data_IF_451542664849
#
_entry.id   IF_451542664849
#
_cell.length_a   1.000
_cell.length_b   1.000
_cell.length_c   1.000
_cell.angle_alpha   90.00
_cell.angle_beta   90.00
_cell.angle_gamma   90.00
#
_symmetry.space_group_name_H-M   'P 1'
#
loop_
_entity.id
_entity.type
_entity.pdbx_description
1 polymer ?
#
# COMPACT_ATOMS: atom_id res chain seq x y z
N UNK A 1 37.34 22.16 15.88
CA UNK A 1 36.12 22.32 15.36
C UNK A 1 36.57 22.65 14.05
N UNK A 2 36.24 21.52 12.47
CA UNK A 2 36.51 21.72 11.37
C UNK A 2 34.97 21.71 10.75
N UNK A 3 34.90 23.20 10.03
CA UNK A 3 34.03 23.25 9.18
C UNK A 3 33.60 23.01 8.00
N UNK A 4 33.77 22.14 7.42
CA UNK A 4 33.38 21.56 5.69
C UNK A 4 32.24 22.55 5.31
N UNK A 5 32.81 23.34 4.62
CA UNK A 5 32.19 24.30 3.44
C UNK A 5 31.68 23.76 2.47
N UNK A 6 30.47 22.71 2.06
CA UNK A 6 29.96 22.24 0.78
C UNK A 6 29.30 23.29 -0.40
N UNK A 7 30.00 23.33 -1.46
CA UNK A 7 29.54 24.22 -2.32
C UNK A 7 28.70 22.90 -3.77
N UNK A 8 27.94 23.68 -3.31
CA UNK A 8 26.64 23.26 -4.78
C UNK A 8 26.96 23.63 -6.38
N UNK A 9 27.46 22.82 -7.31
CA UNK A 9 26.91 23.11 -8.65
C UNK A 9 25.77 23.21 -9.09
N UNK A 10 25.46 24.44 -9.52
CA UNK A 10 23.85 24.24 -10.12
C UNK A 10 23.93 23.66 -12.19
N UNK A 11 23.31 22.62 -11.60
CA UNK A 11 22.83 22.04 -12.94
C UNK A 11 21.82 22.51 -13.95
N UNK A 12 22.23 22.98 -14.75
CA UNK A 12 21.36 23.99 -15.89
C UNK A 12 20.87 22.64 -16.77
N UNK A 13 19.39 22.37 -16.52
CA UNK A 13 18.37 21.34 -17.36
C UNK A 13 18.16 22.35 -18.64
N UNK A 14 18.85 22.17 -19.80
CA UNK A 14 17.87 22.84 -21.11
C UNK A 14 16.98 21.70 -21.90
N UNK A 15 15.57 21.93 -21.44
CA UNK A 15 14.55 21.60 -21.97
C UNK A 15 14.02 21.83 -23.44
N UNK A 16 14.31 20.95 -24.63
CA UNK A 16 14.31 21.06 -26.04
C UNK A 16 12.67 20.44 -25.84
N UNK A 17 12.01 21.64 -26.87
CA UNK A 17 10.69 21.11 -26.67
C UNK A 17 10.68 20.75 -28.22
N UNK A 18 9.62 20.20 -28.76
CA UNK A 18 9.79 19.53 -30.04
C UNK A 18 8.26 19.58 -29.98
N UNK A 19 7.86 20.70 -31.36
CA UNK A 19 6.40 20.64 -31.42
C UNK A 19 6.18 19.96 -32.73
N UNK A 20 5.38 18.64 -32.55
CA UNK A 20 5.27 17.95 -34.04
C UNK A 20 3.67 18.46 -34.43
N UNK A 21 3.81 19.22 -35.55
CA UNK A 21 2.70 19.56 -36.13
C UNK A 21 1.22 19.21 -36.30
N UNK A 22 0.44 19.58 -36.76
CA UNK A 22 -0.76 19.26 -36.92
C UNK A 22 -1.20 18.38 -38.43
N UNK A 23 -1.61 17.47 -38.46
CA UNK A 23 -1.99 16.90 -40.07
C UNK A 23 -3.35 17.25 -39.41
N UNK A 24 -4.18 17.88 -40.91
CA UNK A 24 -5.57 18.37 -40.62
C UNK A 24 -6.22 17.48 -41.98
N UNK A 25 -7.40 16.43 -41.93
CA UNK A 25 -7.54 15.66 -42.88
C UNK A 25 -8.93 15.13 -42.79
N UNK A 26 -10.27 16.12 -42.95
CA UNK A 26 -11.14 15.57 -43.50
C UNK A 26 -12.13 14.38 -43.91
N UNK A 27 -12.88 14.24 -43.01
CA UNK A 27 -14.29 13.21 -43.28
C UNK A 27 -14.50 12.53 -44.19
N UNK A 28 -15.37 11.38 -43.73
CA UNK A 28 -16.41 11.01 -43.86
C UNK A 28 -17.80 10.54 -43.10
N UNK A 29 -18.57 11.01 -43.11
CA UNK A 29 -19.94 10.61 -42.34
C UNK A 29 -20.51 8.73 -42.86
N UNK A 30 -20.92 8.57 -41.43
CA UNK A 30 -22.32 7.90 -41.81
C UNK A 30 -23.45 7.56 -40.64
N UNK A 31 -24.46 8.24 -40.30
CA UNK A 31 -25.52 8.22 -39.45
C UNK A 31 -25.41 6.94 -39.25
N UNK A 32 -26.02 6.32 -38.23
CA UNK A 32 -27.35 6.38 -37.50
C UNK A 32 -27.86 4.94 -37.34
N UNK A 33 -28.71 4.62 -36.11
CA UNK A 33 -29.61 5.22 -34.90
C UNK A 33 -29.65 4.14 -33.83
N UNK A 34 -29.24 4.28 -32.89
CA UNK A 34 -30.16 3.38 -31.80
C UNK A 34 -31.26 2.85 -31.67
N UNK A 35 -31.67 1.55 -30.92
CA UNK A 35 -32.02 1.34 -29.75
C UNK A 35 -31.81 0.19 -28.72
N UNK A 36 -32.36 0.01 -27.92
CA UNK A 36 -33.00 -0.69 -26.86
C UNK A 36 -32.06 -1.28 -25.86
N UNK A 37 -32.73 -0.81 -24.45
CA UNK A 37 -32.66 -1.43 -23.54
C UNK A 37 -32.54 -3.00 -23.29
N UNK A 38 -31.67 -4.02 -22.34
CA UNK A 38 -32.66 -4.94 -22.04
C UNK A 38 -31.93 -5.28 -20.18
N UNK A 39 -32.87 -5.14 -19.61
CA UNK A 39 -33.28 -5.35 -17.97
C UNK A 39 -32.54 -6.60 -17.84
N UNK A 40 -31.76 -7.70 -16.78
CA UNK A 40 -31.64 -8.85 -16.37
C UNK A 40 -31.23 -8.71 -15.06
N UNK A 41 -32.36 -8.63 -14.32
CA UNK A 41 -32.15 -8.77 -12.89
C UNK A 41 -31.90 -10.53 -12.07
N UNK A 42 -31.60 -10.82 -11.06
CA UNK A 42 -30.11 -11.57 -10.11
C UNK A 42 -30.87 -13.04 -10.73
N UNK A 43 -29.33 -14.01 -10.75
CA UNK A 43 -29.26 -15.02 -10.33
C UNK A 43 -28.95 -15.69 -8.85
N UNK A 44 -30.11 -15.97 -7.84
CA UNK A 44 -30.01 -16.13 -6.94
C UNK A 44 -28.84 -17.68 -6.67
N UNK A 45 -28.05 -17.53 -5.61
CA UNK A 45 -27.16 -19.14 -5.00
C UNK A 45 -27.05 -19.02 -3.69
N UNK A 46 -28.12 -19.53 -2.71
CA UNK A 46 -28.06 -19.98 -1.83
C UNK A 46 -27.79 -20.80 -1.28
N UNK A 47 -26.44 -21.17 -0.56
CA UNK A 47 -25.80 -22.25 -0.26
C UNK A 47 -25.75 -22.43 1.25
N UNK A 48 -26.97 -23.22 1.81
CA UNK A 48 -27.01 -23.72 3.17
C UNK A 48 -26.73 -24.86 3.82
N UNK A 49 -25.35 -25.12 4.51
CA UNK A 49 -25.25 -26.40 4.40
C UNK A 49 -24.98 -26.76 5.97
N UNK A 50 -26.03 -27.17 6.48
CA UNK A 50 -25.93 -27.73 8.05
C UNK A 50 -25.22 -29.45 7.98
N UNK A 51 -24.74 -29.12 9.27
CA UNK A 51 -24.94 -30.57 9.98
C UNK A 51 -24.20 -30.16 11.42
N UNK A 52 -25.00 -30.52 12.49
CA UNK A 52 -24.74 -30.60 13.68
C UNK A 52 -23.99 -32.18 14.33
N UNK A 53 -22.76 -31.98 15.34
CA UNK A 53 -22.61 -33.25 15.96
C UNK A 53 -21.83 -32.48 16.82
N UNK A 54 -22.03 -32.86 18.31
CA UNK A 54 -22.70 -33.89 18.74
C UNK A 54 -21.77 -34.59 19.49
N UNK A 55 -21.47 -33.93 20.62
CA UNK A 55 -20.28 -35.12 22.03
C UNK A 55 -20.06 -34.32 23.25
N UNK A 56 -20.34 -35.02 24.27
CA UNK A 56 -20.38 -34.36 25.64
C UNK A 56 -19.41 -35.16 26.05
N UNK A 57 -18.84 -34.27 27.34
CA UNK A 57 -18.93 -34.79 28.62
C UNK A 57 -17.16 -34.88 29.30
N UNK A 58 -17.18 -33.98 30.43
CA UNK A 58 -16.41 -34.37 31.63
C UNK A 58 -14.80 -34.32 31.34
N UNK A 59 -14.25 -33.47 32.48
CA UNK A 59 -13.77 -33.47 33.95
C UNK A 59 -13.18 -32.60 34.56
N UNK A 60 -13.93 -32.10 36.17
CA UNK A 60 -13.62 -31.39 36.54
C UNK A 60 -11.99 -31.53 37.23
N UNK A 61 -11.32 -30.64 36.80
CA UNK A 61 -10.37 -30.21 38.32
C UNK A 61 -9.93 -28.92 38.80
N UNK A 62 -11.03 -29.05 39.83
CA UNK A 62 -10.32 -27.87 40.81
C UNK A 62 -9.06 -27.78 41.49
N UNK A 63 -8.21 -26.79 41.29
CA UNK A 63 -7.09 -26.59 41.96
C UNK A 63 -7.39 -24.85 42.74
N UNK A 64 -7.39 -24.35 43.41
CA UNK A 64 -7.67 -22.83 44.41
C UNK A 64 -6.37 -22.37 44.31
N UNK A 65 -6.55 -20.87 44.25
CA UNK A 65 -5.80 -19.67 45.43
C UNK A 65 -4.68 -18.94 43.94
N UNK A 66 -5.82 -17.65 44.84
CA UNK A 66 -4.47 -16.69 43.96
C UNK A 66 -5.35 -15.45 43.40
N UNK A 67 -6.38 -14.81 44.54
CA UNK A 67 -7.07 -13.47 44.46
C UNK A 67 -5.57 -12.56 44.10
N UNK A 68 -5.82 -12.07 42.96
CA UNK A 68 -5.78 -10.58 42.60
C UNK A 68 -6.82 -9.86 41.75
N UNK A 69 -7.87 -9.29 42.23
CA UNK A 69 -8.28 -8.48 41.66
C UNK A 69 -7.75 -7.18 41.49
N UNK A 70 -6.72 -6.82 40.46
CA UNK A 70 -6.51 -6.01 39.51
C UNK A 70 -6.67 -5.76 38.38
N UNK A 71 -7.54 -4.90 37.67
CA UNK A 71 -8.09 -4.62 36.45
C UNK A 71 -7.81 -5.19 35.30
N UNK A 72 -8.81 -5.85 34.63
CA UNK A 72 -8.20 -6.47 32.90
C UNK A 72 -7.59 -5.09 32.27
N UNK A 73 -6.37 -4.76 32.26
CA UNK A 73 -5.72 -3.76 31.83
C UNK A 73 -6.02 -4.03 30.43
N UNK A 74 -5.88 -3.51 29.39
CA UNK A 74 -5.68 -2.72 28.24
C UNK A 74 -4.37 -3.77 27.81
N UNK A 75 -4.45 -5.10 27.24
CA UNK A 75 -3.54 -6.09 26.67
C UNK A 75 -2.09 -5.43 25.87
N UNK A 76 -1.52 -4.51 26.75
CA UNK A 76 -1.28 -3.31 25.68
C UNK A 76 0.79 -4.08 25.51
N UNK A 77 1.26 -3.90 23.99
CA UNK A 77 2.26 -4.54 23.94
C UNK A 77 3.55 -4.08 25.03
N UNK A 78 4.27 -4.64 25.75
CA UNK A 78 5.07 -4.26 26.53
C UNK A 78 6.25 -4.08 26.12
N UNK A 79 7.46 -3.07 26.35
CA UNK A 79 8.49 -2.68 26.24
C UNK A 79 9.15 -3.93 25.99
N UNK A 80 9.90 -4.75 24.89
CA UNK A 80 10.64 -5.26 24.44
C UNK A 80 9.51 -6.80 24.10
N UNK A 81 8.10 -6.68 24.39
CA UNK A 81 7.79 -7.77 22.81
C UNK A 81 8.05 -7.27 21.39
N UNK A 82 7.99 -8.39 20.90
CA UNK A 82 7.81 -8.52 19.32
C UNK A 82 6.72 -8.06 18.74
N UNK A 83 7.02 -6.91 17.80
CA UNK A 83 6.18 -6.88 16.82
C UNK A 83 5.65 -7.62 15.74
N UNK A 84 4.45 -8.20 15.22
CA UNK A 84 4.29 -8.88 14.17
C UNK A 84 4.28 -8.30 13.25
N UNK A 85 5.31 -8.61 11.63
CA UNK A 85 5.70 -7.77 10.93
C UNK A 85 4.68 -7.80 9.98
N UNK A 86 3.62 -8.14 9.92
CA UNK A 86 2.20 -8.51 9.35
C UNK A 86 1.39 -7.52 9.30
N UNK A 87 1.48 -6.85 10.44
CA UNK A 87 0.78 -5.79 10.71
C UNK A 87 0.99 -4.31 10.49
N UNK A 88 0.86 -3.62 9.56
CA UNK A 88 1.28 -2.40 9.25
C UNK A 88 0.42 -2.14 8.27
N UNK A 89 0.27 -0.56 7.69
CA UNK A 89 -0.25 0.05 6.80
C UNK A 89 0.44 0.85 6.23
N UNK A 90 0.44 0.85 4.97
CA UNK A 90 0.77 2.24 4.08
C UNK A 90 0.14 3.21 3.79
N UNK A 91 0.44 4.62 4.11
CA UNK A 91 -0.10 5.87 3.54
C UNK A 91 0.92 6.58 2.62
N UNK A 92 -0.29 7.02 1.16
CA UNK A 92 0.61 7.69 0.63
C UNK A 92 0.08 9.49 0.58
N UNK A 93 0.97 10.67 0.69
CA UNK A 93 0.45 11.93 1.04
C UNK A 93 -0.85 11.85 1.81
N UNK A 94 -0.85 10.70 3.53
CA UNK A 94 -2.02 10.77 4.22
C UNK A 94 -2.87 10.00 4.17
N UNK A 95 -3.36 9.86 2.57
CA UNK A 95 -4.22 9.07 2.20
C UNK A 95 -3.53 7.33 2.17
N UNK A 96 -4.68 6.15 3.09
CA UNK A 96 -4.03 4.88 3.15
C UNK A 96 -4.15 4.13 1.87
N UNK A 97 -3.00 3.28 1.87
CA UNK A 97 -2.85 2.38 0.41
C UNK A 97 -3.56 0.96 0.82
N UNK A 98 -4.47 0.31 0.32
CA UNK A 98 -4.62 -0.88 0.12
C UNK A 98 -4.25 -1.86 -0.31
N UNK A 99 -4.48 -3.48 0.04
CA UNK A 99 -3.90 -4.01 -0.90
C UNK A 99 -2.60 -4.74 -1.31
N UNK A 100 -1.68 -3.79 -0.10
CA UNK A 100 0.06 -4.25 -0.65
C UNK A 100 -0.08 -5.76 0.34
N UNK A 101 0.57 -6.46 -0.34
CA UNK A 101 1.39 -7.97 0.50
C UNK A 101 2.88 -7.71 0.94
N UNK A 102 3.35 -7.10 0.90
CA UNK A 102 5.20 -6.85 1.58
C UNK A 102 5.10 -5.11 1.41
N UNK A 103 6.25 -4.76 2.05
CA UNK A 103 6.63 -3.86 2.23
C UNK A 103 7.96 -4.33 3.05
N UNK A 104 9.00 -4.07 2.37
CA UNK A 104 10.50 -4.80 2.65
C UNK A 104 11.61 -4.12 2.10
N UNK A 105 13.02 -4.40 2.79
CA UNK A 105 14.30 -4.09 2.19
C UNK A 105 14.42 -2.47 2.00
N UNK A 106 14.07 -1.85 3.40
CA UNK A 106 14.21 -0.79 3.99
C UNK A 106 15.57 -0.33 4.37
N UNK A 107 16.26 -0.15 2.96
CA UNK A 107 17.74 0.00 3.25
C UNK A 107 18.11 1.40 2.69
N UNK A 108 19.34 1.98 2.58
CA UNK A 108 20.61 3.11 1.50
C UNK A 108 19.41 3.47 0.40
N UNK A 109 18.31 4.44 1.26
CA UNK A 109 16.96 5.21 0.65
C UNK A 109 16.47 4.60 -0.40
N UNK A 110 16.27 3.06 -0.01
CA UNK A 110 15.42 2.18 -1.27
C UNK A 110 14.22 1.63 -0.17
N UNK A 111 13.35 1.28 -0.71
CA UNK A 111 12.13 0.54 -0.79
C UNK A 111 11.45 -0.41 -1.32
N UNK A 112 10.93 -1.76 -0.97
CA UNK A 112 10.72 -2.70 -1.92
C UNK A 112 9.17 -2.56 -1.40
N UNK A 113 8.06 -2.20 -2.23
CA UNK A 113 6.57 -2.74 -2.36
C UNK A 113 6.04 -4.02 -3.21
N UNK A 114 5.87 -5.13 -2.67
CA UNK A 114 4.78 -5.80 -3.12
C UNK A 114 3.10 -5.59 -2.83
N UNK A 115 2.43 -5.69 -4.39
CA UNK A 115 1.20 -5.32 -4.33
C UNK A 115 0.63 -6.51 -4.36
N UNK A 116 -0.69 -6.83 -3.99
CA UNK A 116 -1.33 -7.68 -3.97
C UNK A 116 -2.04 -8.05 -5.47
N UNK A 117 -3.12 -8.92 -6.03
CA UNK A 117 -3.62 -9.22 -6.62
C UNK A 117 -4.72 -7.95 -7.32
N UNK A 118 -4.97 -7.44 -5.79
CA UNK A 118 -6.17 -6.11 -6.21
C UNK A 118 -5.79 -5.20 -5.79
N UNK A 119 -5.75 -4.42 -7.31
CA UNK A 119 -5.28 -2.99 -7.43
C UNK A 119 -5.50 -1.76 -6.70
N UNK A 120 -4.36 -1.30 -6.06
CA UNK A 120 -4.65 0.13 -5.01
C UNK A 120 -4.74 0.98 -5.70
N UNK A 121 -5.75 1.84 -5.94
CA UNK A 121 -5.66 3.31 -7.31
C UNK A 121 -4.65 4.11 -6.65
N UNK A 122 -4.24 4.23 -6.09
CA UNK A 122 -3.43 5.19 -4.92
C UNK A 122 -1.93 4.70 -5.72
N UNK A 123 -1.63 3.83 -5.78
CA UNK A 123 -0.75 2.81 -6.46
C UNK A 123 -0.23 3.13 -7.76
N UNK A 124 -1.81 2.59 -8.21
CA UNK A 124 -1.87 2.52 -9.93
C UNK A 124 -1.34 3.68 -10.20
N UNK A 125 -2.14 4.99 -9.51
CA UNK A 125 -1.43 6.12 -10.45
C UNK A 125 -0.23 6.84 -9.94
N UNK A 126 0.26 6.45 -9.24
CA UNK A 126 1.97 6.42 -8.89
C UNK A 126 2.52 5.77 -9.78
N UNK A 127 1.81 4.49 -10.37
CA UNK A 127 2.71 3.92 -11.60
C UNK A 127 3.08 4.96 -12.38
N UNK A 128 1.58 5.14 -12.97
CA UNK A 128 1.29 5.61 -14.02
C UNK A 128 2.12 6.88 -14.27
N UNK A 129 1.83 8.22 -13.23
CA UNK A 129 2.96 9.04 -13.32
C UNK A 129 4.34 8.57 -12.98
N UNK A 130 5.14 7.75 -12.79
CA UNK A 130 6.23 7.52 -12.98
C UNK A 130 7.00 6.96 -14.12
N UNK A 131 5.45 6.17 -14.86
CA UNK A 131 5.82 5.68 -16.14
C UNK A 131 6.21 7.11 -17.56
N UNK A 132 4.81 7.81 -17.04
CA UNK A 132 4.56 8.91 -18.41
C UNK A 132 5.85 10.05 -17.70
N UNK A 133 6.87 9.90 -16.93
CA UNK A 133 8.08 10.67 -16.89
C UNK A 133 7.60 11.68 -16.42
N UNK A 134 6.74 12.02 -15.54
CA UNK A 134 6.26 12.89 -14.22
C UNK A 134 6.40 12.46 -13.03
N UNK A 135 8.06 13.00 -13.77
CA UNK A 135 9.10 12.32 -12.22
C UNK A 135 7.81 11.70 -10.84
N UNK A 136 7.57 10.54 -11.01
CA UNK A 136 6.11 9.87 -9.98
C UNK A 136 5.89 11.03 -8.58
N UNK A 137 4.91 11.91 -9.14
CA UNK A 137 4.98 13.10 -8.25
C UNK A 137 5.32 12.53 -6.69
N UNK A 138 6.46 13.44 -6.09
CA UNK A 138 7.14 12.53 -4.90
C UNK A 138 5.94 12.49 -4.37
N UNK A 139 6.29 11.54 -3.52
CA UNK A 139 5.25 11.38 -2.27
C UNK A 139 5.58 11.56 -0.89
N UNK A 140 4.89 11.82 0.10
CA UNK A 140 5.15 11.19 1.63
C UNK A 140 4.42 10.18 1.78
N UNK A 141 5.76 9.26 1.86
CA UNK A 141 5.27 7.88 2.03
C UNK A 141 5.06 7.89 3.89
N UNK A 142 4.12 6.95 4.35
CA UNK A 142 4.61 6.30 5.52
C UNK A 142 3.72 4.80 5.76
N UNK A 143 4.93 4.00 6.52
CA UNK A 143 4.87 2.93 6.87
C UNK A 143 4.76 2.65 8.52
N UNK A 144 3.13 2.33 8.72
CA UNK A 144 2.41 2.58 10.02
C UNK A 144 2.54 0.97 10.41
N UNK A 145 3.74 0.61 11.67
CA UNK A 145 3.62 -0.92 12.33
C UNK A 145 2.59 -0.89 13.31
N UNK A 146 1.50 -1.66 13.62
CA UNK A 146 -0.14 -1.69 13.88
C UNK A 146 0.32 -2.34 15.45
N UNK A 147 -0.02 -2.32 16.13
CA UNK A 147 -0.28 -3.40 17.44
C UNK A 147 -1.83 -4.21 17.09
N UNK A 148 -2.66 -5.24 17.74
CA UNK A 148 -3.44 -6.04 17.81
C UNK A 148 -4.52 -5.56 18.11
N UNK A 149 -4.76 -3.92 18.47
CA UNK A 149 -5.63 -2.85 18.69
C UNK A 149 -5.82 -1.66 17.25
N UNK A 150 -5.10 -2.14 16.29
CA UNK A 150 -4.21 -0.86 15.05
C UNK A 150 -4.03 0.40 16.03
N UNK A 151 -3.41 0.40 16.95
CA UNK A 151 -2.99 1.44 17.48
C UNK A 151 -1.67 1.68 16.65
N UNK A 152 -0.96 2.83 16.12
CA UNK A 152 1.02 2.88 15.78
C UNK A 152 1.52 2.63 17.10
N UNK A 153 2.19 2.02 16.75
CA UNK A 153 3.59 1.72 17.86
C UNK A 153 4.94 2.06 17.31
N UNK A 154 4.91 2.16 15.76
CA UNK A 154 6.29 2.70 15.10
C UNK A 154 5.80 3.09 13.61
N UNK A 155 6.64 4.27 13.36
CA UNK A 155 6.05 4.75 11.67
C UNK A 155 7.48 5.11 11.73
N UNK A 156 7.36 5.00 10.10
CA UNK A 156 8.78 5.30 8.82
C UNK A 156 8.30 5.87 7.88
N UNK A 157 8.79 7.13 7.98
CA UNK A 157 8.39 8.28 7.02
C UNK A 157 9.18 8.38 5.98
N UNK A 158 8.76 8.26 4.75
CA UNK A 158 9.91 8.70 3.28
C UNK A 158 9.75 9.87 2.85
N UNK A 159 10.35 11.09 2.98
CA UNK A 159 10.11 11.86 2.47
C UNK A 159 10.20 11.62 0.97
N UNK A 160 9.57 12.62 -0.02
CA UNK A 160 9.66 12.78 -1.77
C UNK A 160 10.06 11.03 -1.93
N UNK A 161 9.19 10.02 -1.37
CA UNK A 161 9.21 8.75 -2.36
C UNK A 161 9.06 9.24 -3.42
N UNK A 162 9.64 7.88 -4.36
CA UNK A 162 8.90 8.29 -5.91
C UNK A 162 9.76 6.57 -6.29
N UNK A 163 8.62 6.24 -7.02
CA UNK A 163 8.89 4.61 -8.35
C UNK A 163 10.06 4.93 -8.89
N UNK A 164 10.80 4.24 -8.49
CA UNK A 164 12.46 3.96 -9.66
C UNK A 164 12.14 2.96 -10.52
N UNK A 165 11.67 1.74 -10.26
CA UNK A 165 11.59 0.59 -11.32
C UNK A 165 10.18 -0.40 -10.90
N UNK A 166 9.53 -0.29 -11.67
CA UNK A 166 8.23 -1.76 -11.26
C UNK A 166 8.88 -3.02 -12.31
N UNK A 167 8.51 -3.80 -11.32
CA UNK A 167 8.98 -5.20 -11.71
C UNK A 167 7.54 -5.83 -11.96
N UNK A 168 7.01 -6.03 -13.37
CA UNK A 168 6.14 -6.49 -13.34
C UNK A 168 6.06 -8.77 -13.30
N UNK A 169 4.99 -9.00 -12.11
CA UNK A 169 4.82 -10.74 -11.90
C UNK A 169 3.89 -11.53 -12.89
N UNK A 170 4.49 -12.60 -13.73
CA UNK A 170 3.48 -13.41 -14.56
C UNK A 170 2.92 -15.00 -13.85
N UNK A 171 1.96 -15.14 -13.11
CA UNK A 171 0.58 -14.51 -13.48
C UNK A 171 0.63 -12.89 -13.11
N UNK A 172 -0.22 -12.10 -13.42
CA UNK A 172 0.01 -10.33 -13.04
C UNK A 172 -0.86 -10.35 -11.58
N UNK A 173 -0.76 -9.57 -11.18
CA UNK A 173 -0.88 -9.49 -9.38
C UNK A 173 -0.02 -9.66 -8.06
N UNK A 174 1.45 -9.75 -8.71
CA UNK A 174 2.43 -9.92 -7.79
C UNK A 174 3.34 -8.43 -7.78
N UNK A 175 3.22 -7.45 -8.84
CA UNK A 175 4.39 -6.91 -9.24
C UNK A 175 4.93 -6.08 -8.03
N UNK A 176 6.23 -6.19 -8.14
CA UNK A 176 7.45 -4.87 -7.57
C UNK A 176 7.62 -3.86 -7.46
N UNK A 177 7.69 -2.89 -6.65
CA UNK A 177 7.99 -1.61 -6.86
C UNK A 177 9.16 -1.35 -5.77
N UNK A 178 9.93 -0.94 -6.64
CA UNK A 178 11.20 -0.47 -6.18
C UNK A 178 10.94 1.03 -5.89
N UNK A 179 10.78 0.90 -5.45
CA UNK A 179 10.65 2.71 -4.21
C UNK A 179 12.29 3.41 -3.86
N UNK A 180 12.49 4.39 -4.05
CA UNK A 180 13.57 5.53 -3.63
C UNK A 180 13.29 6.65 -2.98
N UNK A 181 13.84 7.30 -2.08
CA UNK A 181 13.13 8.48 -1.57
C UNK A 181 14.33 9.16 -0.72
N UNK A 182 14.27 10.05 -0.37
CA UNK A 182 15.70 11.33 -0.08
C UNK A 182 15.93 11.53 1.20
N UNK A 183 14.44 11.01 2.61
CA UNK A 183 14.78 11.20 4.03
C UNK A 183 14.12 10.12 4.38
N UNK A 184 14.64 9.51 5.40
CA UNK A 184 13.77 8.67 6.61
C UNK A 184 13.99 9.25 7.67
N UNK A 185 12.34 9.63 8.41
CA UNK A 185 12.03 9.66 9.61
C UNK A 185 11.49 8.54 10.47
N UNK A 186 12.07 8.23 11.45
CA UNK A 186 11.78 7.12 12.23
C UNK A 186 10.74 8.10 13.72
N UNK A 187 9.41 7.10 13.74
CA UNK A 187 8.83 7.99 15.00
C UNK A 187 8.31 6.72 16.06
#
# INVERSE_FOLDING_TARGET
MRVHKFTFAALAVAMSLALTACDDGDVKEKAGPSPASSVSAPAHGAGSGGSEQGGAKNSAERSPGGQSTTAKSAEGLQPGDALAAHNFRLRMDGVPVEYLQEVSGLEDQKLTLVRGVTHSPEVDRWIDDAIAGREGRLKDVAVEMLDYQDNTVKQYQLRGAFVERVTYSDPPGQDSLTVRFFALVIQ
#
